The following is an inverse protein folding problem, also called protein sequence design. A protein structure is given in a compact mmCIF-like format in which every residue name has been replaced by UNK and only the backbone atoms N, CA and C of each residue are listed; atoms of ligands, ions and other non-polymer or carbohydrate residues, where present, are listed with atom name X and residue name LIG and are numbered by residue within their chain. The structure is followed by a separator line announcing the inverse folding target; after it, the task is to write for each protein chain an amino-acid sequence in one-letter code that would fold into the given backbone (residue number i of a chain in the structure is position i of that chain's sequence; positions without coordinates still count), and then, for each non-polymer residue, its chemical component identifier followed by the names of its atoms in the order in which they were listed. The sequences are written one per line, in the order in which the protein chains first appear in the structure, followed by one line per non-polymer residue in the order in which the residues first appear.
data_IF_398575250104
#
_entry.id   IF_398575250104
#
_cell.length_a   1.000
_cell.length_b   1.000
_cell.length_c   1.000
_cell.angle_alpha   90.00
_cell.angle_beta   90.00
_cell.angle_gamma   90.00
#
_symmetry.space_group_name_H-M   'P 1'
#
loop_
_entity.id
_entity.type
_entity.pdbx_description
1 polymer ?
#
# COMPACT_ATOMS: atom_id res chain seq x y z
N UNK A 1 18.97 -3.13 -21.61
CA UNK A 1 18.10 -2.37 -21.28
C UNK A 1 18.92 -1.39 -19.84
N UNK A 2 19.37 -0.17 -19.76
CA UNK A 2 19.94 0.82 -19.28
C UNK A 2 19.07 1.94 -18.66
N UNK A 3 19.01 1.88 -17.62
CA UNK A 3 18.92 3.49 -16.33
C UNK A 3 19.89 4.47 -16.08
N UNK A 4 19.18 5.43 -17.06
CA UNK A 4 20.15 6.68 -16.74
C UNK A 4 19.15 7.53 -15.71
N UNK A 5 20.34 8.47 -14.85
CA UNK A 5 19.56 9.43 -14.20
C UNK A 5 19.80 10.82 -14.43
N UNK A 6 19.01 11.92 -14.66
CA UNK A 6 19.22 13.14 -15.15
C UNK A 6 18.76 14.35 -14.94
N UNK A 7 19.49 16.15 -14.57
CA UNK A 7 18.64 16.55 -14.34
C UNK A 7 17.00 17.18 -15.07
N UNK A 8 17.51 16.61 -16.50
CA UNK A 8 15.96 16.74 -17.39
C UNK A 8 16.50 15.82 -18.50
N UNK A 9 14.72 15.51 -19.24
CA UNK A 9 15.20 14.11 -20.19
C UNK A 9 15.90 14.73 -21.45
N UNK A 10 16.32 16.08 -21.39
CA UNK A 10 16.94 16.26 -22.94
C UNK A 10 18.47 15.89 -22.75
N UNK A 11 19.04 16.60 -21.45
CA UNK A 11 20.25 16.52 -21.01
C UNK A 11 20.27 14.76 -21.06
N UNK A 12 19.63 14.15 -20.05
CA UNK A 12 20.21 12.52 -20.08
C UNK A 12 19.98 11.75 -21.73
N UNK A 13 18.99 12.23 -22.71
CA UNK A 13 19.04 11.69 -23.53
C UNK A 13 20.18 11.86 -24.37
N UNK A 14 21.02 13.31 -24.48
CA UNK A 14 22.59 13.55 -25.41
C UNK A 14 23.57 12.54 -24.24
N UNK A 15 23.15 12.30 -23.31
CA UNK A 15 24.24 11.15 -22.22
C UNK A 15 24.07 10.09 -22.75
N UNK A 16 22.62 9.72 -23.25
CA UNK A 16 22.28 8.30 -23.61
C UNK A 16 22.78 8.05 -25.22
N UNK A 17 22.57 8.96 -26.14
CA UNK A 17 23.17 8.88 -27.53
C UNK A 17 25.05 9.23 -27.06
N UNK A 18 25.22 9.57 -26.64
CA UNK A 18 26.65 9.68 -26.16
C UNK A 18 27.39 7.90 -25.53
N UNK A 19 26.67 7.75 -24.80
CA UNK A 19 26.82 6.51 -23.90
C UNK A 19 26.63 5.18 -25.00
N UNK A 20 25.34 5.49 -25.99
CA UNK A 20 25.19 3.91 -26.10
C UNK A 20 24.82 4.09 -27.51
N UNK A 21 24.80 4.65 -28.49
CA UNK A 21 25.01 5.52 -29.74
C UNK A 21 23.55 6.13 -30.72
N UNK A 22 23.46 6.45 -31.15
CA UNK A 22 22.30 7.00 -31.90
C UNK A 22 21.38 6.40 -32.49
N UNK A 23 21.70 5.06 -31.77
CA UNK A 23 20.32 3.75 -32.47
C UNK A 23 19.79 3.51 -30.76
N UNK A 24 19.64 4.30 -29.71
CA UNK A 24 19.72 4.04 -28.69
C UNK A 24 17.75 4.44 -28.58
N UNK A 25 17.06 3.94 -27.82
CA UNK A 25 15.93 4.31 -28.00
C UNK A 25 15.52 4.81 -26.48
N UNK A 26 14.61 5.81 -26.13
CA UNK A 26 14.06 6.62 -25.26
C UNK A 26 12.38 5.73 -24.20
N UNK A 27 12.58 4.40 -24.06
CA UNK A 27 11.52 4.02 -23.16
C UNK A 27 10.38 4.53 -22.33
N UNK A 28 11.33 4.77 -21.77
CA UNK A 28 10.44 5.95 -20.34
C UNK A 28 11.05 7.10 -19.66
N UNK A 29 10.17 7.90 -19.75
CA UNK A 29 10.72 8.82 -18.92
C UNK A 29 10.02 9.16 -17.38
N UNK A 30 10.45 9.34 -16.03
CA UNK A 30 9.75 9.31 -15.07
C UNK A 30 10.25 10.27 -13.79
N UNK A 31 9.54 11.35 -13.63
CA UNK A 31 10.22 12.47 -12.76
C UNK A 31 10.03 12.23 -11.12
N UNK A 32 11.53 11.83 -10.70
CA UNK A 32 11.46 11.54 -9.22
C UNK A 32 11.79 12.39 -8.34
N UNK A 33 11.07 13.10 -7.91
CA UNK A 33 12.31 14.32 -6.72
C UNK A 33 13.09 15.40 -7.72
N UNK A 34 13.80 15.70 -7.60
CA UNK A 34 14.29 16.51 -8.35
C UNK A 34 15.58 15.96 -9.77
N UNK A 35 15.07 14.78 -10.24
CA UNK A 35 15.73 14.29 -11.23
C UNK A 35 14.57 13.43 -12.04
N UNK A 36 15.21 13.36 -13.04
CA UNK A 36 14.67 12.30 -14.30
C UNK A 36 15.25 10.59 -14.14
N UNK A 37 13.92 9.76 -14.08
CA UNK A 37 14.57 8.47 -14.12
C UNK A 37 14.36 8.37 -15.78
N UNK A 38 15.39 7.89 -16.63
CA UNK A 38 15.03 7.89 -18.16
C UNK A 38 15.56 6.26 -18.57
N UNK A 39 14.65 5.29 -19.04
CA UNK A 39 15.15 3.77 -19.43
C UNK A 39 15.21 3.63 -20.76
N UNK A 40 16.03 3.40 -21.20
CA UNK A 40 16.81 3.03 -22.52
C UNK A 40 17.16 1.84 -23.34
N UNK A 41 16.47 1.77 -23.76
CA UNK A 41 16.11 0.62 -25.20
C UNK A 41 17.58 0.56 -25.55
N UNK A 42 18.60 -0.64 -25.15
CA UNK A 42 19.96 -0.70 -26.69
C UNK A 42 19.79 -1.71 -27.20
N UNK A 43 20.38 -1.78 -28.53
CA UNK A 43 20.58 -3.17 -29.51
C UNK A 43 21.74 -3.94 -28.47
N UNK A 44 22.03 -4.43 -27.22
CA UNK A 44 23.00 -5.11 -26.91
C UNK A 44 24.15 -6.00 -27.82
N UNK A 45 23.42 -6.63 -28.69
CA UNK A 45 24.14 -7.19 -29.58
C UNK A 45 24.98 -6.52 -30.85
N UNK A 46 24.86 -5.34 -30.67
CA UNK A 46 26.34 -4.21 -31.72
C UNK A 46 27.25 -3.96 -30.37
N UNK A 47 27.01 -3.88 -29.19
CA UNK A 47 28.22 -3.39 -28.50
C UNK A 47 29.37 -4.22 -28.23
N UNK A 48 29.43 -5.75 -28.83
CA UNK A 48 30.67 -6.18 -28.26
C UNK A 48 31.64 -5.94 -29.56
N UNK A 49 31.94 -4.62 -30.44
CA UNK A 49 32.49 -4.45 -32.02
C UNK A 49 33.17 -3.38 -32.06
N UNK A 50 33.39 -2.20 -30.92
CA UNK A 50 34.51 -1.35 -30.89
C UNK A 50 35.46 -1.52 -29.77
N UNK A 51 36.44 -2.33 -29.59
CA UNK A 51 38.37 -2.22 -29.63
C UNK A 51 38.53 -0.99 -28.75
N UNK A 52 39.70 -1.58 -27.78
CA UNK A 52 41.46 -2.45 -28.84
C UNK A 52 41.97 -3.37 -28.06
N UNK A 53 42.96 -4.23 -29.25
CA UNK A 53 44.10 -4.81 -28.92
C UNK A 53 44.26 -6.14 -27.93
N UNK A 54 44.70 -7.00 -28.70
CA UNK A 54 44.84 -8.37 -28.00
C UNK A 54 45.56 -8.34 -27.05
N UNK A 55 45.48 -9.44 -26.07
CA UNK A 55 46.57 -10.91 -25.52
C UNK A 55 45.92 -12.08 -25.40
N UNK A 56 46.44 -12.65 -26.04
CA UNK A 56 46.29 -14.31 -26.23
C UNK A 56 45.82 -14.67 -25.16
N UNK A 57 44.95 -15.72 -24.37
CA UNK A 57 44.70 -16.77 -24.13
C UNK A 57 43.14 -17.48 -24.10
N UNK A 58 43.58 -18.47 -24.41
CA UNK A 58 42.68 -19.84 -23.98
C UNK A 58 41.28 -19.84 -24.15
N UNK A 59 40.95 -21.08 -24.80
CA UNK A 59 38.69 -20.99 -25.12
C UNK A 59 38.17 -21.36 -24.19
N UNK A 60 37.73 -20.49 -23.08
CA UNK A 60 36.86 -21.26 -22.21
C UNK A 60 35.61 -22.48 -22.83
N UNK A 61 35.58 -22.97 -22.83
CA UNK A 61 34.77 -24.29 -23.40
C UNK A 61 33.27 -23.65 -23.16
N UNK A 62 32.29 -23.79 -24.44
CA UNK A 62 31.52 -23.23 -24.44
C UNK A 62 30.36 -24.16 -23.13
N UNK A 63 29.29 -23.35 -22.68
CA UNK A 63 28.66 -23.65 -22.12
C UNK A 63 27.36 -24.30 -23.32
N UNK A 64 27.22 -25.59 -22.52
CA UNK A 64 26.43 -26.34 -23.58
C UNK A 64 25.45 -25.63 -24.03
N UNK A 65 25.25 -25.61 -25.25
CA UNK A 65 23.64 -25.05 -26.57
C UNK A 65 22.44 -25.88 -25.64
N UNK A 66 22.06 -25.13 -24.81
CA UNK A 66 20.20 -25.62 -24.49
C UNK A 66 19.75 -25.10 -25.70
N UNK A 67 19.00 -26.69 -25.88
CA UNK A 67 18.22 -26.76 -27.04
C UNK A 67 17.06 -25.65 -27.20
N UNK A 68 16.58 -24.60 -28.18
CA UNK A 68 15.80 -23.87 -28.64
C UNK A 68 14.14 -24.51 -27.56
N UNK A 69 14.22 -25.88 -27.67
CA UNK A 69 13.31 -26.48 -26.65
C UNK A 69 13.28 -26.33 -25.33
N UNK A 70 14.44 -26.26 -24.49
CA UNK A 70 14.30 -25.85 -23.23
C UNK A 70 14.03 -24.49 -23.08
N UNK A 71 14.19 -23.19 -23.49
CA UNK A 71 13.84 -22.54 -23.92
C UNK A 71 12.30 -22.14 -23.77
N UNK A 72 11.49 -23.05 -24.75
CA UNK A 72 10.65 -23.51 -24.86
C UNK A 72 9.75 -23.75 -23.77
N UNK A 73 10.13 -24.70 -23.07
CA UNK A 73 9.49 -25.05 -22.10
C UNK A 73 9.52 -24.52 -20.57
N UNK A 74 10.74 -23.92 -20.50
CA UNK A 74 10.69 -22.84 -19.12
C UNK A 74 9.38 -21.85 -19.24
N UNK A 75 9.77 -21.38 -20.18
CA UNK A 75 8.71 -20.28 -21.08
C UNK A 75 7.22 -20.35 -20.67
N UNK A 76 6.73 -22.06 -20.83
CA UNK A 76 5.74 -22.72 -20.80
C UNK A 76 5.42 -22.90 -18.89
N UNK A 77 6.20 -23.44 -18.54
CA UNK A 77 6.13 -23.34 -16.80
C UNK A 77 6.22 -21.69 -15.99
N UNK A 78 7.08 -20.90 -16.74
CA UNK A 78 7.13 -19.61 -16.43
C UNK A 78 5.27 -18.80 -16.22
N UNK A 79 4.63 -19.41 -17.47
CA UNK A 79 3.35 -18.62 -17.61
C UNK A 79 2.16 -19.40 -16.98
N UNK A 80 2.85 -20.74 -16.77
CA UNK A 80 1.41 -21.67 -16.03
C UNK A 80 1.83 -20.87 -14.36
N UNK A 81 2.80 -20.95 -14.30
CA UNK A 81 3.38 -20.39 -12.67
C UNK A 81 2.21 -19.38 -12.27
N UNK A 82 2.88 -18.07 -13.45
CA UNK A 82 2.12 -16.68 -13.67
C UNK A 82 0.63 -16.55 -13.59
N UNK A 83 -0.01 -17.78 -14.32
CA UNK A 83 -1.38 -17.78 -14.37
C UNK A 83 -1.65 -18.45 -12.94
N UNK A 84 -1.03 -19.50 -12.59
CA UNK A 84 -1.47 -19.95 -11.13
C UNK A 84 -1.16 -18.83 -10.13
N UNK A 85 -0.21 -17.78 -10.07
CA UNK A 85 -0.20 -16.70 -9.18
C UNK A 85 -1.57 -15.90 -9.30
N UNK A 86 -1.77 -15.87 -10.22
CA UNK A 86 -2.87 -14.64 -10.71
C UNK A 86 -4.56 -15.20 -9.99
N UNK A 87 -4.67 -16.52 -10.37
CA UNK A 87 -6.26 -16.97 -9.78
C UNK A 87 -5.65 -16.91 -8.27
N UNK A 88 -4.80 -17.44 -7.65
CA UNK A 88 -4.71 -17.44 -6.30
C UNK A 88 -5.09 -16.13 -5.73
N UNK A 89 -4.10 -14.98 -6.24
CA UNK A 89 -4.35 -12.91 -6.23
C UNK A 89 -5.76 -12.81 -6.00
N UNK A 90 -6.43 -13.57 -7.41
CA UNK A 90 -7.81 -12.87 -7.47
C UNK A 90 -8.57 -13.89 -6.31
N UNK A 91 -8.41 -15.06 -6.21
CA UNK A 91 -9.41 -15.79 -4.52
C UNK A 91 -9.26 -15.05 -3.40
N UNK A 92 -7.35 -14.50 -3.21
CA UNK A 92 -7.39 -14.09 -1.88
C UNK A 92 -8.23 -12.42 -1.73
N UNK A 93 -8.21 -11.76 -3.03
CA UNK A 93 -8.98 -10.75 -3.23
C UNK A 93 -10.72 -10.73 -2.86
N UNK A 94 -11.24 -11.80 -3.53
CA UNK A 94 -12.80 -12.11 -3.28
C UNK A 94 -12.95 -12.31 -2.04
N UNK A 95 -11.96 -13.16 -0.96
CA UNK A 95 -11.79 -13.52 0.47
C UNK A 95 -12.22 -12.26 0.76
N UNK A 96 -11.02 -11.12 1.17
CA UNK A 96 -10.71 -10.16 1.66
C UNK A 96 -12.19 -9.37 1.37
N UNK A 97 -13.18 -8.92 0.10
CA UNK A 97 -14.11 -8.31 -0.08
C UNK A 97 -15.27 -9.05 0.54
N UNK A 98 -15.69 -10.25 1.00
CA UNK A 98 -16.21 -11.24 2.05
C UNK A 98 -16.14 -10.76 3.01
N UNK A 99 -14.78 -10.37 3.37
CA UNK A 99 -14.14 -10.38 5.30
C UNK A 99 -14.67 -8.79 5.54
N UNK A 100 -14.64 -8.37 4.40
CA UNK A 100 -15.09 -6.34 4.75
C UNK A 100 -17.04 -6.80 5.16
N UNK A 101 -17.10 -6.91 4.16
CA UNK A 101 -18.65 -7.02 4.11
C UNK A 101 -19.28 -7.32 5.41
N UNK A 102 -18.64 -8.61 5.60
CA UNK A 102 -19.30 -9.66 6.86
C UNK A 102 -18.85 -8.41 7.97
N UNK A 103 -17.54 -8.17 8.10
CA UNK A 103 -17.49 -7.23 9.00
C UNK A 103 -18.01 -5.59 9.15
N UNK A 104 -18.81 -5.25 8.29
CA UNK A 104 -19.53 -3.59 8.01
C UNK A 104 -21.50 -4.39 8.73
N UNK A 105 -21.48 -5.66 7.90
CA UNK A 105 -22.59 -6.43 8.53
C UNK A 105 -22.68 -6.32 10.05
N UNK A 106 -21.90 -7.24 10.78
CA UNK A 106 -21.55 -6.76 12.05
C UNK A 106 -21.46 -5.77 12.61
N UNK A 107 -21.10 -4.67 12.37
CA UNK A 107 -21.05 -3.56 13.15
C UNK A 107 -22.40 -2.68 13.24
N UNK A 108 -23.01 -2.78 11.51
CA UNK A 108 -24.56 -2.73 11.47
C UNK A 108 -25.42 -3.41 12.65
N UNK A 109 -25.14 -4.86 12.90
CA UNK A 109 -25.70 -5.08 14.17
C UNK A 109 -25.27 -5.08 15.34
N UNK A 110 -23.93 -4.38 16.03
CA UNK A 110 -24.05 -3.53 16.86
C UNK A 110 -24.44 -2.13 17.11
N UNK A 111 -24.86 -1.78 16.10
CA UNK A 111 -26.04 -0.44 16.27
C UNK A 111 -25.12 0.38 16.42
N UNK A 112 -23.96 0.05 15.94
CA UNK A 112 -22.86 1.23 15.68
C UNK A 112 -23.44 2.71 14.60
N UNK A 113 -23.95 3.86 15.06
CA UNK A 113 -24.01 5.43 13.99
C UNK A 113 -23.00 5.25 12.94
N UNK A 114 -23.45 5.13 11.79
CA UNK A 114 -22.50 5.17 10.41
C UNK A 114 -21.71 6.13 10.08
N UNK A 115 -21.45 7.48 10.50
CA UNK A 115 -20.43 8.29 11.09
C UNK A 115 -19.12 7.68 11.49
N UNK A 116 -19.44 6.72 12.73
CA UNK A 116 -18.42 6.02 13.41
C UNK A 116 -17.64 4.74 12.68
N UNK A 117 -18.72 4.69 11.82
CA UNK A 117 -18.15 2.81 11.28
C UNK A 117 -17.27 3.16 10.43
N UNK A 118 -16.38 4.36 9.53
CA UNK A 118 -15.51 4.71 8.77
C UNK A 118 -14.63 4.18 9.69
N UNK A 119 -14.31 5.23 10.69
CA UNK A 119 -13.39 5.45 11.98
C UNK A 119 -12.79 3.94 12.48
N UNK A 120 -14.08 3.16 12.76
CA UNK A 120 -13.62 2.34 14.09
C UNK A 120 -13.49 0.90 12.54
N UNK A 121 -13.57 0.63 11.35
CA UNK A 121 -13.20 0.24 10.37
C UNK A 121 -11.98 0.26 9.99
N UNK A 122 -11.48 1.88 10.27
CA UNK A 122 -10.05 1.73 9.89
C UNK A 122 -8.81 1.78 10.73
N UNK A 123 -9.47 1.21 11.94
CA UNK A 123 -8.68 0.53 13.10
C UNK A 123 -9.11 -1.21 13.09
N UNK A 124 -10.22 -1.47 12.25
CA UNK A 124 -9.57 -3.59 12.28
C UNK A 124 -9.34 -3.71 10.99
N UNK A 125 -9.09 -5.15 11.11
CA UNK A 125 -8.51 -5.97 10.20
C UNK A 125 -9.84 -6.83 10.06
N UNK A 126 -9.70 -7.45 8.69
CA UNK A 126 -10.59 -8.61 8.14
C UNK A 126 -10.70 -9.89 8.73
N UNK A 127 -9.51 -10.12 9.82
CA UNK A 127 -9.90 -11.23 10.38
C UNK A 127 -10.44 -10.82 11.78
N UNK A 128 -10.95 -9.29 11.86
CA UNK A 128 -11.80 -9.44 13.37
C UNK A 128 -13.40 -9.36 13.14
N UNK A 129 -14.16 -9.68 11.83
CA UNK A 129 -14.91 -10.21 11.79
C UNK A 129 -15.61 -12.14 12.37
N UNK A 130 -15.37 -11.45 14.17
CA UNK A 130 -15.41 -12.73 14.66
C UNK A 130 -16.41 -12.08 16.18
N UNK A 131 -16.54 -13.46 16.77
CA UNK A 131 -17.35 -12.82 18.03
C UNK A 131 -16.57 -12.17 18.91
N UNK A 132 -15.60 -11.94 18.88
CA UNK A 132 -14.70 -11.22 19.62
C UNK A 132 -14.85 -9.63 19.34
N UNK A 133 -15.67 -9.33 18.09
CA UNK A 133 -15.51 -7.98 17.29
C UNK A 133 -16.18 -6.71 18.54
N UNK A 134 -17.22 -7.24 19.28
CA UNK A 134 -17.50 -5.96 20.23
C UNK A 134 -16.58 -5.72 21.41
N UNK A 135 -15.95 -6.75 21.87
CA UNK A 135 -14.56 -5.93 22.78
C UNK A 135 -13.55 -5.17 21.99
N UNK A 136 -13.30 -5.57 20.90
CA UNK A 136 -12.26 -4.94 20.18
C UNK A 136 -12.84 -3.40 19.85
N UNK A 137 -13.95 -3.54 19.47
CA UNK A 137 -15.02 -2.17 19.51
C UNK A 137 -15.39 -1.44 20.17
N UNK A 138 -15.55 -2.08 21.41
CA UNK A 138 -15.24 -1.52 22.86
C UNK A 138 -13.96 -0.88 23.16
N UNK A 139 -13.11 -1.54 23.05
CA UNK A 139 -11.50 -0.63 23.48
C UNK A 139 -11.02 -0.08 22.47
N UNK A 140 -11.63 -0.15 20.80
CA UNK A 140 -11.53 1.29 20.44
C UNK A 140 -12.48 2.54 20.36
N UNK A 141 -13.19 2.39 21.05
CA UNK A 141 -14.12 3.46 21.45
C UNK A 141 -13.42 4.08 22.80
N UNK A 142 -13.00 3.25 23.81
CA UNK A 142 -12.81 3.26 25.12
C UNK A 142 -11.31 4.34 24.82
N UNK A 143 -10.48 4.04 23.63
CA UNK A 143 -9.08 4.77 23.45
C UNK A 143 -9.88 5.96 22.70
N UNK A 144 -10.77 6.09 21.96
CA UNK A 144 -11.49 7.27 21.48
C UNK A 144 -11.98 8.45 22.21
N UNK A 145 -12.66 7.78 23.26
CA UNK A 145 -13.17 8.67 24.22
C UNK A 145 -12.06 9.58 24.70
N UNK A 146 -12.49 10.90 24.81
CA UNK A 146 -11.46 11.80 25.85
C UNK A 146 -11.46 11.40 27.11
N UNK A 147 -10.37 12.52 27.83
CA UNK A 147 -10.08 11.73 29.15
C UNK A 147 -11.25 12.64 29.85
N UNK A 148 -11.98 11.65 30.42
CA UNK A 148 -12.96 12.28 31.58
C UNK A 148 -12.39 13.23 32.46
N UNK A 149 -12.64 14.97 32.27
CA UNK A 149 -12.78 15.53 33.48
C UNK A 149 -13.54 15.38 34.11
N UNK A 150 -13.17 15.59 35.70
CA UNK A 150 -14.19 15.41 36.94
C UNK A 150 -14.65 16.92 36.92
N UNK A 151 -15.75 17.01 37.19
CA UNK A 151 -16.37 18.18 37.45
C UNK A 151 -15.66 18.97 38.91
N UNK A 152 -15.05 20.12 38.35
CA UNK A 152 -14.43 21.00 39.29
C UNK A 152 -15.48 21.94 40.28
N UNK A 153 -15.40 21.31 41.65
CA UNK A 153 -16.85 21.81 42.40
C UNK A 153 -15.74 23.15 42.83
N UNK A 154 -15.09 23.17 42.86
CA UNK A 154 -14.14 24.83 43.05
C UNK A 154 -14.89 25.87 42.23
N UNK A 155 -15.71 25.68 41.33
CA UNK A 155 -16.58 26.67 40.31
C UNK A 155 -17.94 26.85 40.75
N UNK A 156 -18.02 28.11 41.36
CA UNK A 156 -19.15 28.32 42.35
C UNK A 156 -20.66 28.47 41.24
N UNK A 157 -20.44 28.36 39.89
CA UNK A 157 -21.65 28.45 38.61
C UNK A 157 -21.23 27.49 38.21
N UNK A 158 -21.78 26.54 37.75
CA UNK A 158 -22.44 25.69 36.32
C UNK A 158 -23.55 25.94 35.82
N UNK A 159 -23.32 25.93 34.39
CA UNK A 159 -24.76 25.51 33.47
C UNK A 159 -24.83 24.12 33.21
N UNK A 160 -26.04 23.84 33.21
CA UNK A 160 -26.49 22.63 32.78
C UNK A 160 -27.88 22.69 31.40
N UNK A 161 -26.86 22.24 29.87
CA UNK A 161 -27.82 22.52 29.10
C UNK A 161 -28.25 21.10 28.04
N UNK A 162 -28.82 21.36 27.66
CA UNK A 162 -29.98 20.22 26.96
C UNK A 162 -31.26 20.17 26.70
N UNK A 163 -32.10 19.72 26.01
CA UNK A 163 -33.27 19.80 25.45
C UNK A 163 -34.49 19.22 26.64
N UNK A 164 -35.20 19.56 26.32
CA UNK A 164 -36.82 19.73 27.64
C UNK A 164 -36.96 17.51 27.76
N UNK A 165 -37.28 17.29 29.10
CA UNK A 165 -37.01 15.80 29.37
C UNK A 165 -35.87 15.40 29.25
N UNK A 166 -34.61 15.60 29.07
CA UNK A 166 -33.06 15.08 29.33
C UNK A 166 -32.75 15.00 30.79
N UNK A 167 -33.39 15.83 31.86
CA UNK A 167 -33.32 15.23 33.01
C UNK A 167 -32.43 16.32 34.13
N UNK A 168 -32.16 17.76 33.02
CA UNK A 168 -31.81 18.67 34.03
C UNK A 168 -31.34 18.87 35.21
N UNK A 169 -32.94 19.42 35.70
CA UNK A 169 -33.34 19.55 36.81
C UNK A 169 -32.61 18.32 37.86
N UNK A 170 -32.84 16.86 37.51
CA UNK A 170 -32.83 16.13 38.08
C UNK A 170 -31.27 15.77 38.55
N UNK A 171 -31.06 15.80 37.01
CA UNK A 171 -29.11 15.91 37.31
C UNK A 171 -28.61 17.20 38.17
N UNK A 172 -29.08 18.27 38.54
CA UNK A 172 -28.50 19.13 39.00
C UNK A 172 -28.91 19.19 40.59
N UNK A 173 -29.65 18.33 40.65
CA UNK A 173 -29.65 18.23 41.79
C UNK A 173 -29.32 17.11 42.42
N UNK A 174 -29.03 15.96 42.18
CA UNK A 174 -28.20 15.10 42.04
C UNK A 174 -26.87 15.80 42.58
N UNK A 175 -26.04 16.84 41.97
CA UNK A 175 -24.81 17.15 41.12
C UNK A 175 -24.65 17.69 43.02
N UNK A 176 -26.24 18.61 43.72
CA UNK A 176 -25.89 19.56 45.28
C UNK A 176 -26.43 18.12 45.87
N UNK A 177 -26.62 16.80 45.93
CA UNK A 177 -26.60 16.28 47.00
C UNK A 177 -25.39 15.59 47.00
N UNK A 178 -23.86 15.65 45.80
CA UNK A 178 -23.23 14.66 46.08
C UNK A 178 -21.33 15.40 46.48
N UNK A 179 -22.19 16.42 46.55
CA UNK A 179 -21.51 17.48 47.05
C UNK A 179 -21.58 17.60 48.91
#
# INVERSE_FOLDING_TARGET
MDVIWARSPKIGIGHAVSRFGDDSLLLSSKKIGQRYRLIIGTDQERKEKRNPKPLLSKPVKSAPEREKMDYQKISFLIKKEIEHLRKELESKALESDRAKSNLETMLKNLRIPSNLRSSIMARLSEDDANPKLTHKVKKILKDTLPESTEIDLSVKTHILCGNYGSGKTTIAIKMILKL
#
